data_IF_381538650927
#
_entry.id   IF_381538650927
#
_cell.length_a   1.000
_cell.length_b   1.000
_cell.length_c   1.000
_cell.angle_alpha   90.00
_cell.angle_beta   90.00
_cell.angle_gamma   90.00
#
_symmetry.space_group_name_H-M   'P 1'
#
loop_
_entity.id
_entity.type
_entity.pdbx_description
1 polymer ?
#
# COMPACT_ATOMS: atom_id res chain seq x y z
N UNK A 1 -4.91 -18.89 -17.46
CA UNK A 1 -4.33 -18.24 -16.25
C UNK A 1 -4.96 -17.91 -15.09
N UNK A 2 -4.61 -17.81 -14.17
CA UNK A 2 -5.86 -17.28 -13.05
C UNK A 2 -4.83 -16.03 -12.40
N UNK A 3 -5.30 -15.47 -11.72
CA UNK A 3 -4.30 -13.80 -11.17
C UNK A 3 -5.61 -13.46 -10.45
N UNK A 4 -4.95 -12.73 -8.93
CA UNK A 4 -5.32 -12.77 -8.24
C UNK A 4 -4.50 -11.02 -7.73
N UNK A 5 -5.26 -9.77 -7.04
CA UNK A 5 -4.76 -8.78 -6.41
C UNK A 5 -4.46 -9.26 -4.85
N UNK A 6 -2.88 -8.65 -4.62
CA UNK A 6 -2.97 -8.72 -3.13
C UNK A 6 -2.43 -7.37 -2.59
N UNK A 7 -3.84 -6.46 -2.19
CA UNK A 7 -3.39 -5.24 -1.87
C UNK A 7 -3.16 -5.09 -0.33
N UNK A 8 -1.62 -3.73 -0.41
CA UNK A 8 -0.80 -3.37 0.94
C UNK A 8 -2.09 -2.87 1.93
N UNK A 9 -2.82 -2.83 1.77
CA UNK A 9 -4.01 -1.95 2.77
C UNK A 9 -4.47 -2.66 3.73
N UNK A 10 -4.90 -4.08 3.14
CA UNK A 10 -5.47 -4.74 4.33
C UNK A 10 -4.26 -5.02 5.25
N UNK A 11 -2.96 -4.39 5.33
CA UNK A 11 -2.24 -4.63 6.73
C UNK A 11 -1.75 -3.52 7.11
N UNK A 12 -2.65 -2.05 7.31
CA UNK A 12 -2.85 -1.33 8.00
C UNK A 12 -3.21 -1.99 9.16
N UNK A 13 -2.57 -1.02 10.29
CA UNK A 13 -2.85 -1.40 11.68
C UNK A 13 -4.17 -0.60 12.17
N UNK A 14 -4.91 -1.17 13.07
CA UNK A 14 -5.88 -0.60 13.52
C UNK A 14 -5.66 0.51 14.84
N UNK A 15 -6.52 1.52 14.36
CA UNK A 15 -6.78 2.92 15.06
C UNK A 15 -5.97 3.05 15.88
N UNK A 16 -6.80 2.02 17.05
CA UNK A 16 -6.17 1.45 18.55
C UNK A 16 -4.83 1.56 18.91
N UNK A 17 -4.35 0.83 17.60
CA UNK A 17 -2.80 0.88 18.07
C UNK A 17 -1.78 1.82 17.51
N UNK A 18 -2.71 2.42 16.42
CA UNK A 18 -1.84 3.96 15.98
C UNK A 18 -2.15 5.32 16.88
N UNK A 19 -3.23 4.61 18.06
CA UNK A 19 -3.26 6.15 18.60
C UNK A 19 -2.44 5.78 20.10
N UNK A 20 -2.26 4.34 20.55
CA UNK A 20 -1.04 4.13 21.72
C UNK A 20 0.28 4.27 20.90
N UNK A 21 0.18 4.47 20.00
CA UNK A 21 1.71 5.11 19.41
C UNK A 21 1.84 6.58 18.82
N UNK A 22 1.18 7.31 18.85
CA UNK A 22 1.19 8.61 18.57
C UNK A 22 0.83 8.89 16.88
N UNK A 23 0.34 7.79 16.22
CA UNK A 23 0.48 7.27 14.61
C UNK A 23 -0.61 7.66 13.91
N UNK A 24 -1.59 8.15 14.83
CA UNK A 24 -3.04 8.01 14.61
C UNK A 24 -3.19 8.76 12.83
N UNK A 25 -2.55 10.48 13.46
CA UNK A 25 -2.39 11.37 12.40
C UNK A 25 -1.47 11.43 11.06
N UNK A 26 -0.70 10.56 11.26
CA UNK A 26 0.10 9.55 10.06
C UNK A 26 -0.62 8.32 9.30
N UNK A 27 -1.65 8.08 9.27
CA UNK A 27 -2.15 6.71 9.11
C UNK A 27 -2.13 6.68 7.53
N UNK A 28 -1.69 6.02 6.68
CA UNK A 28 -1.51 5.71 5.64
C UNK A 28 0.49 5.49 5.63
N UNK A 29 1.15 6.34 6.32
CA UNK A 29 2.51 6.19 6.12
C UNK A 29 3.34 4.94 6.41
N UNK A 30 4.18 4.68 6.03
CA UNK A 30 5.15 3.79 6.05
C UNK A 30 4.91 2.61 7.37
N UNK A 31 5.25 3.51 8.48
CA UNK A 31 5.41 2.95 9.89
C UNK A 31 4.13 2.70 10.40
N UNK A 32 2.87 2.64 9.75
CA UNK A 32 1.69 2.17 10.28
C UNK A 32 0.98 1.10 9.60
N UNK A 33 1.90 0.30 9.13
CA UNK A 33 1.85 -0.80 8.64
C UNK A 33 2.07 -2.19 9.13
N UNK A 34 1.69 -3.18 9.32
CA UNK A 34 2.12 -4.49 9.95
C UNK A 34 2.91 -5.03 8.56
N UNK A 35 3.93 -4.47 8.83
CA UNK A 35 4.87 -5.12 7.44
C UNK A 35 5.21 -6.65 7.86
N UNK A 36 5.11 -6.86 9.36
CA UNK A 36 5.35 -8.51 9.78
C UNK A 36 4.21 -9.78 8.67
N UNK A 37 3.21 -8.92 9.46
CA UNK A 37 2.21 -9.81 8.90
C UNK A 37 1.70 -9.43 7.24
N UNK A 38 2.51 -8.92 6.47
CA UNK A 38 2.30 -8.65 5.14
C UNK A 38 3.40 -9.35 4.39
N UNK A 39 4.66 -9.56 4.62
CA UNK A 39 5.47 -10.63 4.55
C UNK A 39 4.88 -12.12 4.83
N UNK A 40 4.52 -12.41 6.12
CA UNK A 40 4.20 -13.49 6.05
C UNK A 40 3.21 -14.29 4.92
N UNK A 41 2.39 -13.25 4.84
CA UNK A 41 0.62 -13.36 3.50
C UNK A 41 2.06 -13.64 2.43
N UNK A 42 3.03 -12.77 2.19
CA UNK A 42 3.60 -12.95 0.77
C UNK A 42 4.93 -14.18 0.44
N UNK A 43 5.05 -14.31 1.53
CA UNK A 43 6.20 -15.97 1.59
C UNK A 43 4.65 -17.04 1.53
N UNK A 44 3.34 -17.05 2.10
CA UNK A 44 2.15 -18.23 1.93
C UNK A 44 1.81 -17.82 0.56
N UNK A 45 1.64 -16.74 -0.09
CA UNK A 45 0.93 -17.12 -1.48
C UNK A 45 2.14 -17.25 -2.29
N UNK A 46 3.63 -17.34 -2.17
CA UNK A 46 4.59 -17.39 -3.22
C UNK A 46 4.92 -19.11 -2.59
N UNK A 47 4.65 -19.75 -1.39
CA UNK A 47 4.74 -20.98 -1.68
C UNK A 47 4.02 -21.99 -1.88
N UNK A 48 2.77 -21.41 -2.00
CA UNK A 48 1.43 -21.83 -2.74
C UNK A 48 0.76 -23.36 -2.43
N UNK A 49 0.15 -23.90 -3.04
CA UNK A 49 -0.54 -25.34 -2.73
C UNK A 49 -1.67 -25.54 -1.67
N UNK A 50 -2.10 -24.24 -1.28
CA UNK A 50 -3.26 -24.19 -0.65
C UNK A 50 -4.03 -22.75 -0.23
N UNK A 51 -5.17 -22.94 -0.48
CA UNK A 51 -6.04 -21.36 -0.31
C UNK A 51 -5.67 -20.90 1.37
N UNK A 52 -5.00 -19.52 0.66
CA UNK A 52 -4.33 -18.22 1.77
C UNK A 52 -5.33 -17.63 1.45
N UNK A 53 -5.68 -17.00 3.34
CA UNK A 53 -7.02 -16.40 3.24
C UNK A 53 -6.38 -14.83 3.41
N UNK A 54 -6.68 -13.77 2.87
CA UNK A 54 -5.91 -11.94 2.88
C UNK A 54 -6.68 -11.48 3.36
N UNK A 55 -6.31 -10.42 4.13
CA UNK A 55 -6.99 -9.40 4.77
C UNK A 55 -7.58 -7.96 4.15
N UNK A 56 -8.53 -7.49 4.15
CA UNK A 56 -9.19 -6.70 3.23
C UNK A 56 -9.68 -5.28 4.09
N UNK A 57 -8.59 -4.32 3.35
CA UNK A 57 -9.17 -2.85 3.78
C UNK A 57 -10.65 -2.45 3.40
N UNK A 58 -11.01 -1.96 4.48
CA UNK A 58 -12.48 -1.45 4.26
C UNK A 58 -12.69 0.24 4.57
N UNK A 59 -12.73 0.87 3.06
CA UNK A 59 -12.17 1.95 2.72
C UNK A 59 -13.50 3.07 4.15
N UNK A 60 -14.81 2.60 3.82
CA UNK A 60 -16.20 3.26 4.13
C UNK A 60 -15.88 3.39 6.14
N UNK A 61 -15.57 2.19 6.62
CA UNK A 61 -14.80 1.60 7.85
C UNK A 61 -13.78 2.34 8.54
N UNK A 62 -13.00 2.62 7.64
CA UNK A 62 -11.36 2.63 8.02
C UNK A 62 -10.66 1.67 8.74
N UNK A 63 -10.94 0.22 8.23
CA UNK A 63 -10.35 -0.46 9.01
C UNK A 63 -10.37 -1.72 8.33
N UNK A 64 -9.25 -2.82 8.63
CA UNK A 64 -8.54 -4.03 7.87
C UNK A 64 -9.75 -5.06 8.64
N UNK A 65 -10.09 -5.43 7.28
CA UNK A 65 -11.25 -7.03 7.63
C UNK A 65 -9.79 -8.40 7.79
N UNK A 66 -9.65 -8.89 8.81
CA UNK A 66 -8.87 -10.35 8.75
C UNK A 66 -9.66 -11.09 7.62
N UNK A 67 -9.14 -12.50 7.00
CA UNK A 67 -9.63 -13.18 5.93
C UNK A 67 -10.95 -13.31 5.58
N UNK A 68 -10.62 -11.58 5.11
CA UNK A 68 -11.99 -11.18 4.23
C UNK A 68 -12.09 -11.61 2.48
N UNK A 69 -10.94 -12.30 2.29
CA UNK A 69 -10.64 -13.02 0.72
C UNK A 69 -10.02 -14.10 0.90
N UNK A 70 -10.35 -14.66 -0.24
CA UNK A 70 -9.55 -16.22 -0.56
C UNK A 70 -8.87 -15.73 -1.93
N UNK A 71 -7.05 -16.30 -1.83
CA UNK A 71 -6.09 -16.59 -2.94
C UNK A 71 -6.43 -18.24 -2.98
N UNK A 72 -7.04 -18.89 -4.03
CA UNK A 72 -7.10 -20.07 -4.63
C UNK A 72 -5.57 -20.49 -4.60
N UNK A 73 -5.23 -21.87 -4.56
CA UNK A 73 -4.18 -22.58 -4.73
C UNK A 73 -3.99 -22.76 -6.76
N UNK A 74 -4.83 -22.85 -6.90
CA UNK A 74 -4.41 -22.66 -8.42
C UNK A 74 -3.88 -21.38 -8.98
N UNK A 75 -4.13 -20.35 -8.41
CA UNK A 75 -3.95 -18.90 -8.91
C UNK A 75 -2.20 -19.00 -8.98
N UNK A 76 -1.99 -18.66 -10.35
CA UNK A 76 -0.51 -18.67 -10.72
C UNK A 76 0.28 -17.35 -10.87
N UNK A 77 -0.81 -15.95 -11.17
CA UNK A 77 -0.59 -14.90 -10.84
C UNK A 77 -0.72 -14.28 -9.73
N UNK A 78 -0.40 -13.70 -9.35
CA UNK A 78 -0.30 -12.66 -7.61
C UNK A 78 -0.11 -11.20 -8.41
N UNK A 79 -0.45 -10.19 -7.98
CA UNK A 79 -0.03 -8.70 -8.29
C UNK A 79 -0.28 -8.18 -6.71
N UNK A 80 0.85 -8.00 -6.31
CA UNK A 80 0.80 -7.25 -5.23
C UNK A 80 0.77 -5.66 -5.20
N UNK A 81 0.30 -5.00 -4.83
CA UNK A 81 0.02 -3.59 -4.94
C UNK A 81 -0.37 -3.08 -3.29
N UNK A 82 0.88 -1.74 -3.75
CA UNK A 82 0.82 -1.07 -2.23
C UNK A 82 2.13 0.51 -2.52
N UNK A 83 1.94 0.72 -1.64
CA UNK A 83 2.87 2.21 -1.87
C UNK A 83 4.60 1.82 -1.59
N UNK A 84 4.40 1.25 -0.28
CA UNK A 84 5.75 0.78 -0.32
C UNK A 84 6.33 -0.52 -0.59
N UNK A 85 6.69 -1.31 -1.22
CA UNK A 85 7.17 -2.63 -1.78
C UNK A 85 8.10 -2.73 -2.06
N UNK A 86 8.32 -1.68 -2.81
CA UNK A 86 9.57 -1.33 -2.94
C UNK A 86 10.97 -0.04 -2.19
N UNK A 87 10.12 0.47 -0.91
CA UNK A 87 10.35 1.23 -0.75
C UNK A 87 12.20 0.57 0.32
N UNK A 88 13.10 1.34 0.24
CA UNK A 88 14.17 0.99 0.79
C UNK A 88 14.66 1.27 2.05
N UNK A 89 13.72 1.26 3.12
CA UNK A 89 13.75 1.76 4.75
C UNK A 89 13.07 0.30 5.36
N UNK A 90 14.32 0.58 6.53
CA UNK A 90 13.21 -0.90 7.39
C UNK A 90 12.27 -0.84 7.86
N UNK A 91 11.09 -1.51 8.29
CA UNK A 91 11.49 -2.75 7.77
C UNK A 91 11.27 -3.33 6.76
N UNK A 92 10.61 -2.24 5.35
CA UNK A 92 10.52 -2.53 4.12
C UNK A 92 11.35 -3.74 3.15
N UNK A 93 12.62 -3.28 3.66
CA UNK A 93 13.82 -3.69 2.89
C UNK A 93 13.67 -5.06 3.13
N UNK A 94 12.44 -5.82 3.89
CA UNK A 94 12.40 -7.58 3.90
C UNK A 94 11.92 -8.08 2.97
N UNK A 95 11.23 -7.04 2.10
CA UNK A 95 10.35 -7.45 1.31
C UNK A 95 11.54 -7.84 -0.28
N UNK A 96 12.57 -7.21 -0.51
CA UNK A 96 13.82 -7.35 -1.18
C UNK A 96 14.05 -8.63 -2.18
N UNK A 97 13.81 -8.94 -3.27
CA UNK A 97 13.40 -10.83 -3.47
C UNK A 97 12.27 -11.65 -3.11
N UNK A 98 11.44 -10.91 -2.70
CA UNK A 98 10.31 -11.43 -2.41
C UNK A 98 9.04 -11.78 -4.34
N UNK A 99 9.27 -10.74 -4.95
CA UNK A 99 9.18 -10.59 -5.95
C UNK A 99 9.66 -11.37 -7.12
N UNK A 100 8.76 -11.73 -8.74
CA UNK A 100 9.58 -11.91 -9.63
C UNK A 100 9.66 -10.70 -10.51
N UNK A 101 9.16 -10.43 -10.59
CA UNK A 101 8.93 -8.55 -11.35
C UNK A 101 8.50 -7.54 -10.71
N UNK A 102 8.54 -6.32 -10.73
CA UNK A 102 8.45 -5.59 -9.92
C UNK A 102 8.43 -4.56 -11.09
N UNK A 103 6.95 -3.86 -10.54
CA UNK A 103 7.07 -2.27 -11.50
C UNK A 103 6.85 -1.38 -10.56
N UNK A 104 7.63 -0.58 -10.95
CA UNK A 104 6.94 1.37 -10.10
C UNK A 104 6.37 2.37 -10.99
N UNK A 105 5.13 2.35 -10.61
CA UNK A 105 4.53 3.54 -11.21
C UNK A 105 4.32 4.88 -10.35
N UNK A 106 5.09 6.14 -11.26
CA UNK A 106 5.91 7.41 -10.52
C UNK A 106 5.18 8.58 -11.03
N UNK A 107 4.20 8.73 -11.26
CA UNK A 107 3.92 10.30 -11.91
C UNK A 107 4.41 11.55 -11.22
N UNK A 108 4.29 12.41 -12.21
CA UNK A 108 5.08 13.60 -11.70
C UNK A 108 4.54 14.28 -9.85
N UNK A 109 5.53 15.21 -9.32
CA UNK A 109 4.28 15.45 -8.35
C UNK A 109 3.29 16.54 -8.50
N UNK A 110 3.28 16.98 -9.45
CA UNK A 110 1.92 17.99 -10.01
C UNK A 110 0.89 17.29 -10.31
N UNK A 111 1.13 15.60 -10.95
CA UNK A 111 -0.40 15.36 -11.20
C UNK A 111 -0.67 14.53 -10.14
N UNK A 112 0.29 13.88 -9.33
CA UNK A 112 -0.19 13.38 -7.85
C UNK A 112 -0.73 14.25 -7.09
N UNK A 113 -0.17 15.49 -7.27
CA UNK A 113 -1.12 16.59 -5.94
C UNK A 113 -2.35 16.50 -6.46
N UNK A 114 -2.61 16.85 -7.93
CA UNK A 114 -4.11 17.37 -8.76
C UNK A 114 -4.68 15.80 -8.22
N UNK A 115 -4.21 15.10 -8.75
CA UNK A 115 -5.40 13.45 -8.43
C UNK A 115 -5.71 13.03 -6.75
N UNK A 116 -4.85 13.75 -5.91
CA UNK A 116 -5.07 13.63 -4.59
C UNK A 116 -6.30 14.48 -4.22
N UNK A 117 -5.91 15.93 -4.55
CA UNK A 117 -7.05 16.85 -4.83
C UNK A 117 -8.18 16.43 -4.90
N UNK A 118 -8.70 15.64 -6.38
CA UNK A 118 -9.60 15.63 -6.62
C UNK A 118 -10.09 14.16 -5.97
N UNK A 119 -9.43 13.61 -5.01
CA UNK A 119 -9.65 12.42 -4.66
C UNK A 119 -10.55 13.09 -3.58
N UNK A 120 -9.50 13.69 -2.90
CA UNK A 120 -10.62 14.30 -1.37
C UNK A 120 -11.78 15.33 -1.71
N UNK A 121 -11.59 15.80 -2.45
CA UNK A 121 -12.82 16.72 -3.09
C UNK A 121 -13.92 15.68 -3.34
N UNK A 122 -13.73 14.57 -4.02
CA UNK A 122 -14.92 13.44 -4.09
C UNK A 122 -15.46 12.59 -2.96
N UNK A 123 -14.43 12.98 -2.21
CA UNK A 123 -14.98 12.25 -0.26
C UNK A 123 -15.77 13.83 -0.04
N UNK A 124 -15.73 15.05 -0.43
CA UNK A 124 -16.44 16.38 0.19
C UNK A 124 -16.15 16.75 1.50
N UNK A 125 -14.86 16.89 1.72
CA UNK A 125 -13.74 17.08 2.57
C UNK A 125 -13.75 19.00 2.19
N UNK A 126 -13.68 19.54 2.66
CA UNK A 126 -13.50 21.44 3.00
C UNK A 126 -11.82 21.83 2.57
N UNK A 127 -11.19 22.75 2.16
CA UNK A 127 -10.55 23.07 1.55
C UNK A 127 -9.46 23.20 2.64
N UNK A 128 -9.41 23.55 3.78
CA UNK A 128 -8.83 23.22 4.96
C UNK A 128 -8.21 21.43 5.10
N UNK A 129 -8.81 20.58 5.17
CA UNK A 129 -9.14 19.44 5.64
C UNK A 129 -8.50 18.63 4.20
N UNK A 130 -8.53 19.32 2.88
CA UNK A 130 -7.55 18.84 1.84
C UNK A 130 -6.50 18.90 2.19
N UNK A 131 -6.38 20.53 2.32
CA UNK A 131 -4.57 20.93 2.59
C UNK A 131 -3.92 20.15 3.56
N UNK A 132 -4.50 19.71 4.78
CA UNK A 132 -4.06 18.82 5.31
C UNK A 132 -3.60 17.45 4.99
N UNK A 133 -4.50 16.86 4.56
CA UNK A 133 -4.58 15.32 4.28
C UNK A 133 -3.10 15.56 2.71
N UNK A 134 -3.06 16.16 2.36
CA UNK A 134 -2.50 16.78 0.79
C UNK A 134 -1.09 16.81 1.52
N UNK A 135 -0.65 18.15 2.16
CA UNK A 135 0.70 18.84 2.24
C UNK A 135 1.08 17.83 3.41
N UNK A 136 0.38 17.98 4.30
CA UNK A 136 0.56 16.97 5.50
C UNK A 136 0.87 15.50 5.99
N UNK A 137 0.07 14.65 4.95
CA UNK A 137 0.01 13.44 4.80
C UNK A 137 0.25 12.64 3.73
N UNK A 138 -0.41 12.76 2.29
CA UNK A 138 -0.09 12.07 1.05
C UNK A 138 0.92 12.77 0.15
N UNK A 139 1.18 13.46 -0.15
CA UNK A 139 2.38 13.76 -0.34
C UNK A 139 3.89 13.99 0.20
N UNK A 140 4.18 14.04 1.05
CA UNK A 140 5.37 13.22 2.38
C UNK A 140 5.42 12.16 1.76
N UNK A 141 4.51 11.18 1.90
CA UNK A 141 4.46 10.17 1.56
C UNK A 141 4.76 9.50 0.38
N UNK A 142 4.07 10.65 -0.85
CA UNK A 142 4.15 9.65 -2.21
C UNK A 142 5.68 9.78 -2.26
N UNK A 143 6.33 11.43 -2.01
CA UNK A 143 8.03 11.75 -1.87
C UNK A 143 8.71 10.95 -1.38
N UNK A 144 8.72 10.28 -0.37
CA UNK A 144 9.32 9.35 0.30
C UNK A 144 9.55 8.28 -0.39
N UNK A 145 8.36 7.89 -0.95
CA UNK A 145 8.75 6.54 -1.98
C UNK A 145 9.52 6.70 -3.47
N UNK A 146 9.16 8.02 -3.79
CA UNK A 146 9.81 8.43 -5.11
C UNK A 146 11.44 8.73 -5.02
N UNK A 147 11.33 9.14 -3.60
CA UNK A 147 12.89 9.12 -3.14
C UNK A 147 13.29 7.78 -2.83
N UNK A 148 13.15 7.31 -1.75
CA UNK A 148 14.05 6.04 -1.19
C UNK A 148 13.41 4.67 -1.75
N UNK A 149 12.95 4.82 -2.56
CA UNK A 149 12.45 3.14 -3.43
C UNK A 149 13.67 2.63 -3.80
N UNK A 150 13.89 1.18 -3.87
CA UNK A 150 14.62 0.30 -4.54
C UNK A 150 14.65 0.37 -6.27
N UNK A 151 15.41 0.63 -7.10
CA UNK A 151 14.97 -0.03 -8.62
C UNK A 151 14.23 -0.59 -8.91
N UNK A 152 13.11 -0.65 -9.88
CA UNK A 152 12.47 -1.70 -10.29
C UNK A 152 12.56 -2.26 -11.52
N UNK A 153 11.93 -3.19 -12.34
CA UNK A 153 12.47 -3.97 -13.45
C UNK A 153 11.78 -2.90 -14.14
N UNK A 154 10.84 -2.86 -14.22
CA UNK A 154 9.88 -1.46 -14.91
C UNK A 154 9.58 -0.52 -14.19
N UNK A 155 9.97 0.87 -15.20
CA UNK A 155 9.59 2.05 -14.42
C UNK A 155 8.48 2.77 -15.50
N UNK A 156 7.33 3.18 -14.87
CA UNK A 156 6.47 3.92 -15.61
C UNK A 156 6.02 5.32 -15.37
N UNK A 157 6.64 6.18 -16.22
CA UNK A 157 6.76 7.92 -15.62
C UNK A 157 5.95 8.43 -15.93
N UNK A 158 4.81 8.04 -17.06
CA UNK A 158 3.57 8.73 -17.66
C UNK A 158 2.43 8.31 -17.52
N UNK A 159 1.27 8.36 -17.65
CA UNK A 159 -0.06 8.27 -17.95
C UNK A 159 -0.63 9.45 -18.44
N UNK A 160 -0.51 9.56 -19.63
CA UNK A 160 -1.60 10.46 -20.02
C UNK A 160 -3.20 9.68 -20.12
#
# INVERSE_FOLDING_TARGET
EAAAVLPMDGFHMDNGILEERGLLPRKGAPETFDVRGFLDIVSAVRQGGQEILVPVFDRSREIAIASARAIAPETRFILAEGNYLLLNEAPWTKLSGSFDLTVFVGPSVAVLEERLRDRWQGYGLDATEIHAKLFENDLPNGKRVIENSRPADIRIDIWE
#
